data_IF_456778953936
#
_entry.id   IF_456778953936
#
_cell.length_a   1.000
_cell.length_b   1.000
_cell.length_c   1.000
_cell.angle_alpha   90.00
_cell.angle_beta   90.00
_cell.angle_gamma   90.00
#
_symmetry.space_group_name_H-M   'P 1'
#
loop_
_entity.id
_entity.type
_entity.pdbx_description
1 polymer ?
#
# COMPACT_ATOMS: atom_id res chain seq x y z
N UNK A 1 -22.11 30.12 51.05
CA UNK A 1 -22.99 29.19 49.55
C UNK A 1 -21.37 30.09 48.45
N UNK A 2 -20.40 29.07 47.95
CA UNK A 2 -19.40 29.67 47.07
C UNK A 2 -20.07 28.71 46.11
N UNK A 3 -20.24 29.18 45.04
CA UNK A 3 -20.62 28.22 43.46
C UNK A 3 -19.02 28.50 43.10
N UNK A 4 -18.38 27.21 42.91
CA UNK A 4 -16.97 27.58 42.42
C UNK A 4 -18.03 27.41 40.88
N UNK A 5 -17.39 27.47 40.10
CA UNK A 5 -17.99 27.82 38.54
C UNK A 5 -16.59 26.40 38.03
N UNK A 6 -16.74 25.26 37.73
CA UNK A 6 -15.98 24.79 36.89
C UNK A 6 -15.76 24.53 35.32
N UNK A 7 -14.87 25.69 34.79
CA UNK A 7 -14.95 25.50 33.61
C UNK A 7 -13.72 24.56 32.88
N UNK A 8 -15.36 23.80 32.16
CA UNK A 8 -14.66 22.49 31.79
C UNK A 8 -14.32 22.69 29.75
N UNK A 9 -12.65 23.15 30.17
CA UNK A 9 -12.12 23.50 29.26
C UNK A 9 -12.31 21.97 27.71
N UNK A 10 -13.11 22.32 26.87
CA UNK A 10 -12.95 21.64 25.81
C UNK A 10 -12.01 21.93 24.82
N UNK A 11 -10.72 21.13 25.21
CA UNK A 11 -9.63 21.03 24.18
C UNK A 11 -10.31 20.12 22.79
N UNK A 12 -10.72 20.81 21.69
CA UNK A 12 -10.90 20.05 20.93
C UNK A 12 -9.95 19.63 20.38
N UNK A 13 -9.34 18.80 20.20
CA UNK A 13 -8.31 17.64 19.21
C UNK A 13 -8.50 18.55 18.07
N UNK A 14 -7.92 19.29 17.39
CA UNK A 14 -8.21 19.64 15.60
C UNK A 14 -6.80 18.43 15.14
N UNK A 15 -7.84 16.96 14.69
CA UNK A 15 -7.63 16.55 14.03
C UNK A 15 -6.93 16.99 13.02
N UNK A 16 -5.36 17.69 12.93
CA UNK A 16 -5.10 18.01 11.51
C UNK A 16 -5.07 16.66 10.57
N UNK A 17 -6.11 17.35 9.61
CA UNK A 17 -6.09 16.30 8.17
C UNK A 17 -4.86 16.28 7.66
N UNK A 18 -3.97 15.23 7.99
CA UNK A 18 -2.36 15.38 7.18
C UNK A 18 -2.68 15.05 5.92
N UNK A 19 -1.71 16.23 5.03
CA UNK A 19 -2.09 16.41 4.07
C UNK A 19 -1.29 15.48 2.95
N UNK A 20 -0.39 15.15 3.60
CA UNK A 20 0.65 14.35 3.25
C UNK A 20 0.31 12.78 4.31
N UNK A 21 0.80 11.66 3.06
CA UNK A 21 0.36 10.21 4.24
C UNK A 21 1.91 10.52 5.11
N UNK A 22 2.11 9.97 6.38
CA UNK A 22 2.88 9.51 6.98
C UNK A 22 4.03 8.49 6.76
N UNK A 23 4.79 8.17 6.18
CA UNK A 23 6.31 7.81 5.55
C UNK A 23 7.07 7.02 6.27
N UNK A 24 7.41 5.76 6.66
CA UNK A 24 6.56 4.62 5.26
C UNK A 24 5.15 4.02 5.57
N UNK A 25 4.52 4.51 4.47
CA UNK A 25 2.99 3.92 4.76
C UNK A 25 3.16 2.55 4.48
N UNK A 26 2.55 1.63 5.01
CA UNK A 26 2.37 0.35 5.61
C UNK A 26 1.29 -0.19 5.04
N UNK A 27 0.69 -1.03 3.59
CA UNK A 27 -0.13 -1.11 3.26
C UNK A 27 -0.45 -3.32 3.10
N UNK A 28 -1.12 -3.46 4.47
CA UNK A 28 -0.81 -4.88 4.91
C UNK A 28 -2.03 -5.71 4.23
N UNK A 29 -1.59 -6.49 4.13
CA UNK A 29 -2.91 -7.78 3.03
C UNK A 29 -2.38 -7.59 1.74
N UNK A 30 -1.71 -6.81 1.19
CA UNK A 30 -1.36 -6.41 -0.45
C UNK A 30 -1.08 -7.37 -1.09
N UNK A 31 -1.82 -8.06 -2.19
CA UNK A 31 -1.09 -8.52 -3.18
C UNK A 31 -1.61 -7.74 -4.50
N UNK A 32 0.17 -7.11 -4.82
CA UNK A 32 0.63 -5.53 -5.57
C UNK A 32 0.03 -5.80 -6.99
N UNK A 33 -0.31 -6.77 -7.78
CA UNK A 33 -0.81 -6.54 -9.42
C UNK A 33 -2.24 -7.79 -9.41
N UNK A 34 -2.19 -7.80 -10.59
CA UNK A 34 -3.85 -8.26 -11.01
C UNK A 34 -3.25 -9.93 -10.53
N UNK A 35 -4.33 -10.99 -10.36
CA UNK A 35 -4.13 -12.17 -10.66
C UNK A 35 -3.79 -12.69 -9.51
N UNK A 36 -2.94 -11.57 -8.18
CA UNK A 36 -1.99 -12.25 -7.32
C UNK A 36 -2.80 -13.18 -6.11
N UNK A 37 -1.82 -13.98 -5.70
CA UNK A 37 -2.90 -15.13 -5.08
C UNK A 37 -1.62 -15.53 -4.02
N UNK A 38 -1.91 -14.99 -2.47
CA UNK A 38 -0.93 -15.96 -1.52
C UNK A 38 -1.58 -17.62 -1.48
N UNK A 39 -0.74 -18.07 -2.11
CA UNK A 39 -0.92 -20.07 -2.65
C UNK A 39 0.68 -20.40 -2.49
N UNK A 40 0.38 -21.49 -2.82
CA UNK A 40 2.01 -22.61 -2.99
C UNK A 40 2.48 -21.55 -3.99
N UNK A 41 3.58 -21.27 -3.78
CA UNK A 41 4.78 -20.62 -4.67
C UNK A 41 5.92 -21.66 -4.71
N UNK A 42 7.13 -21.46 -6.24
CA UNK A 42 8.10 -21.82 -5.98
C UNK A 42 9.09 -20.58 -6.17
N UNK A 43 10.61 -20.89 -5.57
CA UNK A 43 11.60 -19.81 -5.58
C UNK A 43 12.42 -19.98 -6.37
N UNK A 44 12.63 -18.76 -7.20
CA UNK A 44 13.28 -18.45 -8.37
C UNK A 44 14.59 -18.25 -8.30
N UNK A 45 14.80 -18.13 -6.74
CA UNK A 45 16.39 -17.90 -6.11
C UNK A 45 16.53 -18.45 -4.91
N UNK A 46 17.69 -18.43 -4.55
CA UNK A 46 17.75 -18.46 -2.58
C UNK A 46 17.03 -16.82 -2.43
N UNK A 47 16.17 -17.26 -1.24
CA UNK A 47 15.25 -16.49 -0.27
C UNK A 47 15.77 -16.77 0.89
N UNK A 48 16.04 -15.01 1.36
CA UNK A 48 16.33 -14.83 2.95
C UNK A 48 15.02 -14.54 3.67
N UNK A 49 14.53 -15.77 4.42
CA UNK A 49 13.64 -15.18 5.74
C UNK A 49 13.84 -14.56 6.69
N UNK A 50 13.47 -13.18 6.79
CA UNK A 50 13.70 -12.36 7.92
C UNK A 50 12.73 -12.41 9.10
N UNK A 51 13.16 -11.93 10.08
CA UNK A 51 11.86 -11.80 11.31
C UNK A 51 10.94 -10.79 11.21
N UNK A 52 11.44 -9.43 10.05
CA UNK A 52 10.51 -8.37 9.75
C UNK A 52 10.25 -8.01 8.46
N UNK A 53 9.68 -7.74 7.91
CA UNK A 53 9.76 -6.98 6.67
C UNK A 53 10.80 -5.95 6.54
N UNK A 54 11.98 -6.23 6.77
CA UNK A 54 13.11 -4.84 6.58
C UNK A 54 14.62 -5.95 6.57
N UNK A 55 15.23 -5.01 5.44
CA UNK A 55 16.81 -5.87 5.08
C UNK A 55 17.50 -5.79 6.56
N UNK A 56 17.11 -4.83 7.40
CA UNK A 56 18.00 -4.75 8.77
C UNK A 56 17.43 -5.74 9.91
N UNK A 57 16.39 -6.27 9.82
CA UNK A 57 15.76 -7.32 10.61
C UNK A 57 16.72 -8.82 10.15
N UNK A 58 16.51 -9.35 11.56
CA UNK A 58 17.34 -10.52 11.91
C UNK A 58 16.65 -11.89 10.61
N UNK A 59 17.82 -12.51 10.02
CA UNK A 59 17.95 -13.59 9.27
C UNK A 59 17.38 -14.53 10.54
N UNK A 60 16.01 -15.05 9.73
CA UNK A 60 15.52 -16.26 10.24
C UNK A 60 16.41 -18.22 9.79
N UNK A 61 16.28 -17.41 8.47
CA UNK A 61 16.63 -18.98 7.75
C UNK A 61 16.62 -18.45 6.07
N UNK A 62 17.02 -19.64 4.96
CA UNK A 62 17.02 -19.64 4.10
C UNK A 62 16.27 -20.73 3.26
N UNK A 63 15.58 -20.24 1.96
CA UNK A 63 15.26 -21.53 1.54
C UNK A 63 15.46 -21.06 -0.55
N UNK A 64 16.83 -22.39 -0.42
CA UNK A 64 17.18 -22.63 -1.80
C UNK A 64 16.31 -22.22 -3.11
N UNK A 65 17.02 -22.33 -4.18
CA UNK A 65 16.00 -22.44 -5.35
C UNK A 65 15.50 -23.52 -5.76
N UNK A 66 13.93 -23.56 -6.43
CA UNK A 66 13.63 -24.50 -6.83
C UNK A 66 12.69 -25.20 -5.68
N UNK A 67 12.10 -24.22 -4.35
CA UNK A 67 11.79 -24.71 -3.05
C UNK A 67 10.50 -24.56 -3.33
N UNK A 68 9.16 -25.24 -2.88
CA UNK A 68 7.90 -24.82 -2.77
C UNK A 68 7.97 -23.97 -1.25
N UNK A 69 7.15 -23.32 -1.01
CA UNK A 69 6.53 -22.26 -0.30
C UNK A 69 5.50 -21.73 -0.15
N UNK A 70 4.63 -21.70 0.89
CA UNK A 70 3.71 -21.35 1.09
C UNK A 70 3.55 -19.67 1.32
N UNK A 71 3.09 -18.93 0.15
CA UNK A 71 2.70 -17.28 0.64
C UNK A 71 1.42 -17.26 1.64
N UNK A 72 1.84 -16.21 2.51
CA UNK A 72 0.96 -16.13 3.99
C UNK A 72 -0.09 -14.93 3.83
N UNK A 73 0.89 -14.06 3.80
CA UNK A 73 0.27 -12.53 3.37
C UNK A 73 1.48 -11.65 3.19
N UNK A 74 1.21 -10.42 2.81
CA UNK A 74 2.07 -9.15 2.39
C UNK A 74 2.15 -7.88 2.73
N UNK A 75 3.01 -7.21 2.15
CA UNK A 75 2.81 -5.56 2.76
C UNK A 75 3.87 -4.91 1.69
N UNK A 76 2.62 -4.22 0.90
CA UNK A 76 3.67 -2.94 0.29
C UNK A 76 4.01 -1.61 1.29
N UNK A 77 5.35 -1.54 1.79
CA UNK A 77 6.08 -0.45 2.24
C UNK A 77 6.45 0.68 1.47
N UNK A 78 5.36 1.69 1.52
CA UNK A 78 5.61 2.93 0.44
C UNK A 78 6.46 3.75 1.45
N UNK A 79 8.16 4.05 0.97
CA UNK A 79 8.91 4.89 1.51
C UNK A 79 8.93 6.14 0.96
N UNK A 80 8.68 6.48 -0.23
CA UNK A 80 8.17 7.62 -0.64
C UNK A 80 6.68 7.92 -1.74
N UNK A 81 5.96 8.52 -1.59
CA UNK A 81 4.54 8.40 -2.31
C UNK A 81 4.75 9.31 -3.64
N UNK A 82 3.83 8.73 -5.00
CA UNK A 82 4.19 9.41 -5.86
C UNK A 82 3.35 10.83 -5.84
N UNK A 83 3.31 11.57 -6.78
CA UNK A 83 2.63 12.22 -7.01
C UNK A 83 1.65 12.50 -7.79
N UNK A 84 0.61 13.34 -8.47
CA UNK A 84 -0.34 12.99 -9.00
C UNK A 84 -1.46 15.14 -9.00
N UNK A 85 -1.11 15.51 -9.91
CA UNK A 85 -1.51 17.08 -10.14
C UNK A 85 -3.04 16.59 -11.01
N UNK A 86 -4.27 17.74 -10.38
CA UNK A 86 -5.66 17.76 -10.99
C UNK A 86 -5.11 18.87 -11.71
N UNK A 87 -5.28 18.94 -13.13
CA UNK A 87 -5.25 19.74 -14.24
C UNK A 87 -6.45 20.63 -14.51
N UNK A 88 -8.03 19.59 -14.28
CA UNK A 88 -9.49 20.30 -14.63
C UNK A 88 -10.23 19.76 -13.27
N UNK A 89 -11.40 20.54 -12.93
CA UNK A 89 -11.85 19.92 -12.13
C UNK A 89 -12.57 18.83 -12.37
N UNK A 90 -12.26 17.91 -11.51
CA UNK A 90 -12.53 16.60 -11.53
C UNK A 90 -13.71 15.90 -10.25
N UNK A 91 -14.38 14.55 -10.59
CA UNK A 91 -15.04 13.62 -9.26
C UNK A 91 -14.48 12.95 -9.96
N UNK A 92 -13.35 11.83 -8.76
CA UNK A 92 -12.72 10.99 -8.28
C UNK A 92 -12.33 9.97 -7.28
N UNK A 93 -12.01 8.88 -7.18
CA UNK A 93 -11.63 8.17 -5.62
C UNK A 93 -12.80 7.07 -5.35
N UNK A 94 -12.86 6.52 -5.44
CA UNK A 94 -12.99 5.01 -5.06
C UNK A 94 -12.55 4.57 -3.54
N UNK A 95 -13.82 4.19 -2.51
CA UNK A 95 -13.86 3.99 -1.57
C UNK A 95 -13.14 2.59 -1.61
N UNK A 96 -12.75 1.77 -0.10
CA UNK A 96 -12.25 0.77 0.06
C UNK A 96 -13.72 -0.42 -0.43
N UNK A 97 -14.97 0.23 -0.20
CA UNK A 97 -15.94 -0.70 -0.72
C UNK A 97 -16.42 -0.57 -2.34
N UNK A 98 -15.71 0.48 -2.79
CA UNK A 98 -15.75 0.11 -4.48
C UNK A 98 -16.84 1.48 -4.55
N UNK A 99 -17.08 2.58 -3.90
CA UNK A 99 -17.78 3.29 -3.41
C UNK A 99 -17.92 4.48 -4.26
N UNK A 100 -18.15 5.45 -5.32
CA UNK A 100 -17.44 6.43 -6.00
C UNK A 100 -17.61 6.74 -7.40
N UNK A 101 -17.60 7.80 -7.98
CA UNK A 101 -16.32 8.65 -7.71
C UNK A 101 -17.10 10.01 -6.35
N UNK A 102 -16.03 10.04 -5.37
CA UNK A 102 -16.38 10.54 -3.68
C UNK A 102 -16.16 11.94 -3.71
N UNK A 103 -14.87 12.38 -4.43
CA UNK A 103 -13.95 13.28 -3.98
C UNK A 103 -14.26 14.40 -5.19
N UNK A 104 -14.83 15.45 -4.81
CA UNK A 104 -14.81 16.50 -5.75
C UNK A 104 -13.64 17.77 -5.91
N UNK A 105 -12.49 17.24 -6.88
CA UNK A 105 -11.28 18.03 -6.85
C UNK A 105 -10.81 19.31 -7.21
N UNK A 106 -10.64 20.33 -7.00
CA UNK A 106 -10.02 21.41 -8.00
C UNK A 106 -8.79 21.23 -9.27
N UNK A 107 -8.94 21.77 -9.61
CA UNK A 107 -7.55 22.07 -10.51
C UNK A 107 -6.36 22.90 -9.66
N UNK A 108 -5.06 22.33 -9.68
CA UNK A 108 -4.04 22.75 -9.27
C UNK A 108 -3.82 21.58 -7.56
N UNK A 109 -4.92 21.25 -7.22
CA UNK A 109 -4.88 20.28 -6.16
C UNK A 109 -3.70 18.84 -6.40
N UNK A 110 -3.48 18.44 -5.35
CA UNK A 110 -1.96 17.58 -5.26
C UNK A 110 -2.70 16.35 -4.78
N UNK A 111 -2.89 14.94 -5.00
CA UNK A 111 -2.90 13.79 -4.63
C UNK A 111 -1.76 12.94 -4.20
N UNK A 112 -1.44 12.02 -3.51
CA UNK A 112 -0.21 11.22 -3.12
C UNK A 112 -0.73 9.77 -3.75
N UNK A 113 -0.56 9.15 -4.48
CA UNK A 113 -0.38 8.22 -5.14
C UNK A 113 0.74 7.05 -4.16
N UNK A 114 -0.06 5.67 -3.79
CA UNK A 114 0.95 4.91 -2.58
C UNK A 114 1.16 3.76 -3.20
N UNK A 115 0.31 2.91 -3.94
CA UNK A 115 0.72 1.60 -4.29
C UNK A 115 -0.08 0.96 -5.76
N UNK A 116 0.42 0.39 -6.90
CA UNK A 116 -0.50 0.03 -8.03
C UNK A 116 -1.48 -1.01 -7.61
N UNK A 117 -2.81 -0.69 -8.10
CA UNK A 117 -3.81 -1.83 -7.66
C UNK A 117 -3.92 -2.80 -8.58
N UNK A 118 -3.42 -2.87 -10.20
CA UNK A 118 -3.13 -3.55 -11.02
C UNK A 118 -4.17 -2.54 -12.57
N UNK A 119 -3.54 -3.10 -13.39
CA UNK A 119 -4.17 -2.51 -14.16
C UNK A 119 -4.55 -1.20 -14.43
N UNK A 120 -3.06 -0.50 -13.63
CA UNK A 120 -3.17 1.22 -14.19
C UNK A 120 -4.35 1.92 -12.97
N UNK A 121 -4.76 0.95 -12.38
CA UNK A 121 -5.66 1.32 -11.15
C UNK A 121 -4.54 1.88 -9.96
N UNK A 122 -4.78 2.61 -9.16
CA UNK A 122 -3.70 3.02 -7.86
C UNK A 122 -4.22 3.81 -6.40
N UNK A 123 -4.32 2.98 -5.76
CA UNK A 123 -4.07 3.53 -4.10
C UNK A 123 -3.43 4.78 -4.67
N UNK A 124 -4.63 6.03 -3.64
CA UNK A 124 -3.99 7.35 -3.22
C UNK A 124 -4.58 7.75 -1.73
N UNK A 125 -3.57 8.51 -1.17
CA UNK A 125 -3.90 9.47 0.19
C UNK A 125 -4.46 10.60 -0.27
N UNK A 126 -5.72 10.90 0.73
CA UNK A 126 -6.76 12.42 0.16
C UNK A 126 -6.91 12.40 1.43
N UNK A 127 -6.34 13.52 2.12
CA UNK A 127 -6.82 14.05 3.56
C UNK A 127 -7.23 13.22 4.75
N UNK A 128 -6.13 12.18 4.98
CA UNK A 128 -6.35 11.36 5.77
C UNK A 128 -7.41 9.83 5.71
N UNK A 129 -7.19 9.84 4.41
CA UNK A 129 -8.11 7.99 3.90
C UNK A 129 -7.90 8.28 2.59
N UNK A 130 -7.36 6.85 1.99
CA UNK A 130 -7.19 6.18 1.15
C UNK A 130 -8.43 5.60 0.37
N UNK A 131 -8.59 6.26 -1.08
CA UNK A 131 -9.05 5.93 -1.95
C UNK A 131 -8.38 5.43 -3.45
N UNK A 132 -9.39 4.62 -4.15
CA UNK A 132 -8.75 4.15 -5.22
C UNK A 132 -8.91 5.43 -6.49
N UNK A 133 -7.94 5.47 -6.98
CA UNK A 133 -7.94 6.31 -8.64
C UNK A 133 -8.13 5.38 -9.24
N UNK A 134 -9.42 5.32 -9.91
CA UNK A 134 -9.23 4.75 -11.08
C UNK A 134 -8.81 5.11 -12.92
N UNK A 135 -8.79 3.93 -14.33
CA UNK A 135 -8.03 5.03 -15.26
C UNK A 135 -8.28 6.30 -15.54
N UNK A 136 -7.66 7.42 -15.47
CA UNK A 136 -8.36 8.60 -16.50
C UNK A 136 -8.56 7.73 -18.21
N UNK A 137 -9.49 7.60 -18.28
CA UNK A 137 -9.27 7.41 -19.68
C UNK A 137 -8.91 8.15 -20.73
N UNK A 138 -9.92 9.64 -20.42
CA UNK A 138 -9.22 10.88 -21.28
C UNK A 138 -7.59 11.41 -21.20
N UNK A 139 -6.78 11.03 -20.07
CA UNK A 139 -5.78 11.36 -19.94
C UNK A 139 -5.18 12.73 -19.60
N UNK A 140 -6.40 13.42 -19.50
CA UNK A 140 -6.47 15.24 -19.57
C UNK A 140 -6.69 15.76 -17.99
N UNK A 141 -7.02 14.99 -17.10
CA UNK A 141 -8.12 15.83 -16.05
C UNK A 141 -6.56 15.71 -15.09
N UNK A 142 -5.78 14.56 -15.20
CA UNK A 142 -4.82 14.66 -13.83
C UNK A 142 -3.53 14.05 -14.79
N UNK A 143 -2.63 14.19 -14.22
CA UNK A 143 -0.79 14.56 -14.50
C UNK A 143 -0.15 13.79 -12.98
N UNK A 144 0.44 12.48 -13.53
CA UNK A 144 1.46 12.18 -13.06
C UNK A 144 2.51 12.51 -13.26
N UNK A 145 3.13 13.03 -11.68
CA UNK A 145 4.72 14.03 -11.59
C UNK A 145 5.55 13.34 -11.57
N UNK A 146 4.99 12.26 -10.38
CA UNK A 146 6.00 11.15 -9.88
C UNK A 146 5.26 10.19 -9.18
N UNK A 147 6.07 8.56 -9.68
CA UNK A 147 5.86 7.65 -9.08
C UNK A 147 6.56 7.04 -7.36
N UNK A 148 5.29 6.33 -7.09
CA UNK A 148 6.05 6.08 -5.71
C UNK A 148 6.79 5.14 -5.62
N UNK A 149 7.67 5.52 -4.52
CA UNK A 149 8.66 4.04 -4.57
C UNK A 149 8.25 3.28 -3.28
N UNK A 150 8.22 1.87 -3.37
CA UNK A 150 7.59 1.20 -2.41
C UNK A 150 8.81 -0.22 -2.53
N UNK A 151 8.78 -1.04 -1.31
CA UNK A 151 9.00 -2.26 -1.76
C UNK A 151 7.99 -3.15 -1.15
N UNK A 152 7.85 -4.35 -2.02
CA UNK A 152 6.68 -5.26 -1.10
C UNK A 152 7.41 -6.77 -0.73
N UNK A 153 7.18 -6.90 0.61
CA UNK A 153 7.44 -7.91 1.66
C UNK A 153 6.07 -9.01 1.57
N UNK A 154 6.72 -10.22 1.40
CA UNK A 154 5.73 -11.46 1.73
C UNK A 154 5.85 -11.88 2.77
N UNK A 155 5.22 -12.42 3.42
CA UNK A 155 5.30 -13.70 4.74
C UNK A 155 4.95 -15.15 3.79
N UNK A 156 6.44 -16.14 3.99
CA UNK A 156 6.32 -17.44 3.37
C UNK A 156 6.28 -18.40 4.57
N UNK A 157 5.76 -19.60 4.18
CA UNK A 157 6.14 -20.62 5.39
C UNK A 157 6.62 -21.27 4.22
N UNK A 158 8.04 -21.97 4.98
CA UNK A 158 8.50 -23.49 4.07
C UNK A 158 7.92 -24.37 4.31
N UNK A 159 8.46 -25.97 3.97
CA UNK A 159 8.09 -27.33 3.81
C UNK A 159 8.20 -27.92 5.11
N UNK A 160 9.06 -27.14 6.03
CA UNK A 160 9.15 -27.05 7.32
C UNK A 160 8.46 -26.66 8.58
N UNK A 161 7.58 -25.63 7.83
CA UNK A 161 6.64 -24.94 8.96
C UNK A 161 7.14 -23.45 9.52
N UNK A 162 8.31 -23.28 9.15
CA UNK A 162 9.11 -21.86 9.40
C UNK A 162 8.51 -21.26 8.84
N UNK A 163 8.07 -19.94 9.35
CA UNK A 163 7.53 -18.51 8.98
C UNK A 163 8.83 -17.45 8.96
N UNK A 164 8.46 -16.47 7.92
CA UNK A 164 9.36 -15.15 8.07
C UNK A 164 8.96 -14.10 6.61
N UNK A 165 9.63 -13.16 6.59
CA UNK A 165 9.58 -12.12 5.24
C UNK A 165 11.12 -12.16 4.68
N UNK A 166 9.90 -12.16 3.18
CA UNK A 166 10.85 -12.20 2.26
C UNK A 166 10.66 -11.10 1.47
N UNK A 167 11.58 -9.64 0.96
CA UNK A 167 11.53 -8.77 0.18
C UNK A 167 11.26 -9.63 -0.90
N UNK A 168 9.71 -9.48 -1.80
CA UNK A 168 9.73 -9.53 -2.73
C UNK A 168 9.97 -8.93 -4.11
N UNK A 169 10.52 -9.32 -5.08
CA UNK A 169 10.85 -8.22 -6.58
C UNK A 169 10.59 -8.88 -7.22
N UNK A 170 10.84 -10.25 -7.88
CA UNK A 170 10.73 -11.17 -8.77
C UNK A 170 11.36 -12.80 -8.25
N UNK A 171 11.40 -13.05 -7.19
CA UNK A 171 11.87 -13.98 -6.39
C UNK A 171 10.66 -15.57 -6.63
N UNK A 172 9.62 -15.15 -6.87
CA UNK A 172 8.83 -16.51 -6.91
C UNK A 172 8.07 -16.77 -8.09
N UNK A 173 7.79 -18.04 -8.63
CA UNK A 173 6.94 -18.14 -9.38
C UNK A 173 5.52 -18.68 -9.04
N UNK A 174 4.30 -18.87 -10.02
CA UNK A 174 3.09 -19.51 -9.87
C UNK A 174 2.40 -18.58 -8.31
N UNK A 175 2.98 -17.02 -8.35
CA UNK A 175 2.14 -16.50 -7.47
C UNK A 175 0.80 -15.53 -8.08
N UNK A 176 0.81 -15.65 -9.62
CA UNK A 176 -0.62 -15.53 -10.37
C UNK A 176 -1.82 -16.43 -10.29
N UNK A 177 -2.69 -16.53 -10.10
CA UNK A 177 -3.51 -17.39 -10.02
C UNK A 177 -3.84 -18.11 -11.76
N UNK A 178 -3.50 -17.38 -12.27
CA UNK A 178 -3.47 -17.44 -13.89
C UNK A 178 -2.18 -18.26 -14.37
N UNK A 179 -1.32 -18.55 -13.41
CA UNK A 179 -0.09 -19.07 -13.85
C UNK A 179 -0.25 -20.88 -13.46
#
# INVERSE_FOLDING_TARGET
>A
MRVLLALLSFFAVAVSADEKPQVPYYDWGRCPFEGCTYQQWTTKQEVVARAEPSLAANILFKVPRGQHVEGLTGVVIVEQPGIVKVLKPVTLGYNDKSEGPLLKLKAGEQLYTLASLGEGAMQFWYKGKTYTLDYDYERNQIKYVATPKSQWWVKIRDKQGREGWVAEAKNFAHMDRFE
#
